data_IF_173965169749
#
_entry.id   IF_173965169749
#
_cell.length_a   1.000
_cell.length_b   1.000
_cell.length_c   1.000
_cell.angle_alpha   90.00
_cell.angle_beta   90.00
_cell.angle_gamma   90.00
#
_symmetry.space_group_name_H-M   'P 1'
#
loop_
_entity.id
_entity.type
_entity.pdbx_description
1 polymer ?
#
# COMPACT_ATOMS: atom_id res chain seq x y z
N UNK A 1 -8.60 -6.37 -2.45
CA UNK A 1 -10.06 -6.54 -2.48
C UNK A 1 -10.38 -7.80 -3.11
N UNK A 2 -11.35 -7.76 -4.50
CA UNK A 2 -11.22 -9.11 -4.98
C UNK A 2 -10.35 -10.39 -5.10
N UNK A 3 -9.33 -9.99 -5.52
CA UNK A 3 -8.13 -11.26 -5.33
C UNK A 3 -7.86 -11.53 -3.77
N UNK A 4 -7.88 -10.72 -2.68
CA UNK A 4 -8.05 -11.20 -1.43
C UNK A 4 -8.73 -11.90 -0.65
N UNK A 5 -10.15 -11.21 -1.23
CA UNK A 5 -11.32 -12.13 -1.02
C UNK A 5 -11.11 -14.16 -1.45
N UNK A 6 -10.49 -14.07 -2.70
CA UNK A 6 -10.15 -15.03 -3.32
C UNK A 6 -9.24 -16.22 -2.21
N UNK A 7 -8.37 -15.55 -1.80
CA UNK A 7 -7.35 -15.74 -0.85
C UNK A 7 -7.90 -16.02 0.23
N UNK A 8 -8.80 -15.93 0.74
CA UNK A 8 -9.55 -16.11 1.82
C UNK A 8 -10.38 -17.45 1.78
N UNK A 9 -11.28 -17.24 1.06
CA UNK A 9 -12.35 -18.45 0.57
C UNK A 9 -11.78 -20.25 0.00
N UNK A 10 -10.44 -20.00 -0.62
CA UNK A 10 -9.90 -20.88 -1.22
C UNK A 10 -8.40 -21.27 -0.53
N UNK A 11 -8.55 -22.51 0.40
CA UNK A 11 -7.17 -22.94 1.04
C UNK A 11 -6.43 -23.64 0.12
N UNK A 12 -5.90 -22.89 -0.69
CA UNK A 12 -5.25 -23.63 -1.96
C UNK A 12 -3.74 -23.22 -2.40
N UNK A 13 -2.61 -23.58 -2.24
CA UNK A 13 -1.64 -23.23 -2.09
C UNK A 13 -1.12 -22.40 -3.75
N UNK A 14 -1.04 -22.98 -4.58
CA UNK A 14 -1.18 -22.84 -5.94
C UNK A 14 -2.16 -20.91 -6.07
N UNK A 15 -3.33 -21.46 -5.62
CA UNK A 15 -4.27 -19.84 -5.82
C UNK A 15 -3.72 -18.83 -5.04
N UNK A 16 -3.44 -19.30 -3.75
CA UNK A 16 -3.11 -18.00 -3.21
C UNK A 16 -1.61 -17.31 -3.46
N UNK A 17 -1.06 -18.49 -4.30
CA UNK A 17 0.62 -17.51 -4.87
C UNK A 17 0.17 -16.84 -6.31
N UNK A 18 -0.39 -17.27 -7.19
CA UNK A 18 -0.94 -16.59 -8.62
C UNK A 18 -1.23 -15.23 -7.73
N UNK A 19 -3.20 -15.15 -6.71
CA UNK A 19 -3.11 -14.32 -6.31
C UNK A 19 -2.18 -13.09 -5.75
N UNK A 20 -1.39 -13.74 -5.05
CA UNK A 20 -0.35 -12.68 -4.22
C UNK A 20 0.27 -11.90 -5.53
N UNK A 21 1.14 -12.89 -6.22
CA UNK A 21 1.72 -12.72 -7.61
C UNK A 21 1.13 -11.66 -8.32
N UNK A 22 0.08 -11.44 -8.79
CA UNK A 22 -0.79 -10.75 -9.64
C UNK A 22 -1.08 -9.32 -8.23
N UNK A 23 -1.35 -9.21 -7.53
CA UNK A 23 -1.44 -8.22 -6.72
C UNK A 23 -0.02 -7.42 -6.51
N UNK A 24 1.19 -8.20 -6.29
CA UNK A 24 2.55 -7.68 -6.07
C UNK A 24 3.13 -6.91 -7.63
N UNK A 25 2.39 -7.61 -8.55
CA UNK A 25 2.65 -7.16 -9.90
C UNK A 25 1.90 -5.55 -10.24
N UNK A 26 0.20 -5.22 -9.83
CA UNK A 26 -0.15 -4.50 -9.46
C UNK A 26 -0.10 -3.47 -8.57
N UNK A 27 0.46 -3.44 -7.52
CA UNK A 27 0.83 -2.81 -6.33
C UNK A 27 2.28 -2.33 -6.65
N UNK A 28 3.20 -2.89 -7.41
CA UNK A 28 4.57 -2.93 -7.54
C UNK A 28 4.88 -1.07 -8.20
N UNK A 29 4.02 -1.06 -9.38
CA UNK A 29 4.35 0.96 -10.08
C UNK A 29 3.35 1.86 -9.06
N UNK A 30 2.71 1.40 -7.55
CA UNK A 30 1.87 2.48 -6.94
C UNK A 30 2.84 3.46 -6.23
N UNK A 31 4.20 3.10 -6.03
CA UNK A 31 5.15 3.87 -5.23
C UNK A 31 5.64 4.84 -5.99
N UNK A 32 6.25 4.51 -7.75
CA UNK A 32 6.55 5.63 -8.64
C UNK A 32 6.07 6.56 -9.06
N UNK A 33 4.37 5.52 -9.23
CA UNK A 33 3.29 6.72 -9.39
C UNK A 33 2.77 7.78 -8.38
N UNK A 34 2.87 7.66 -7.26
CA UNK A 34 2.72 8.70 -6.40
C UNK A 34 3.82 9.23 -6.09
N UNK A 35 5.04 9.01 -6.41
CA UNK A 35 6.24 10.32 -6.53
C UNK A 35 6.21 10.83 -7.84
N UNK A 36 5.50 10.79 -9.29
CA UNK A 36 5.11 11.29 -9.58
C UNK A 36 4.07 12.35 -9.30
N UNK A 37 3.41 11.65 -8.58
CA UNK A 37 1.67 12.67 -8.42
C UNK A 37 2.33 13.92 -7.52
N UNK A 38 3.35 13.40 -6.63
CA UNK A 38 3.46 14.53 -5.30
C UNK A 38 4.59 15.28 -6.56
N UNK A 39 5.52 15.14 -7.22
CA UNK A 39 6.54 16.24 -7.56
C UNK A 39 5.52 17.05 -9.07
N UNK A 40 4.54 16.21 -9.42
CA UNK A 40 3.62 17.64 -10.10
C UNK A 40 2.83 18.21 -9.33
N UNK A 41 2.30 18.19 -8.18
CA UNK A 41 1.29 18.61 -7.17
C UNK A 41 2.05 20.01 -6.12
N UNK A 42 3.88 19.56 -5.92
CA UNK A 42 4.29 20.18 -5.06
C UNK A 42 5.23 21.59 -6.18
N UNK A 43 5.69 22.69 -5.61
CA UNK A 43 6.68 23.42 -6.22
C UNK A 43 7.78 22.98 -5.80
N UNK A 44 9.05 23.23 -6.90
CA UNK A 44 9.84 22.85 -7.28
C UNK A 44 11.00 22.65 -5.89
N UNK A 45 11.02 23.57 -5.25
CA UNK A 45 11.49 23.89 -3.90
C UNK A 45 11.35 22.77 -2.94
N UNK A 46 10.03 22.48 -2.95
CA UNK A 46 9.63 21.32 -1.85
C UNK A 46 10.25 20.08 -2.59
N UNK A 47 10.40 19.43 -3.74
CA UNK A 47 10.16 18.46 -3.90
C UNK A 47 11.30 17.57 -2.87
N UNK A 48 12.02 17.92 -2.82
CA UNK A 48 13.54 17.04 -2.21
C UNK A 48 12.82 16.70 -0.68
N UNK A 49 12.29 17.85 0.03
CA UNK A 49 12.11 17.84 1.35
C UNK A 49 10.83 17.01 1.37
N UNK A 50 10.05 17.23 0.94
CA UNK A 50 8.40 16.14 0.78
C UNK A 50 8.17 14.70 0.86
N UNK A 51 9.06 14.75 -0.55
CA UNK A 51 9.62 12.95 -0.52
C UNK A 51 10.50 12.52 0.07
N UNK A 52 11.42 13.13 1.03
CA UNK A 52 12.35 12.72 1.52
C UNK A 52 11.42 12.33 3.35
N UNK A 53 10.65 12.91 3.31
CA UNK A 53 9.49 13.07 4.63
C UNK A 53 8.35 11.65 4.45
N UNK A 54 8.17 11.68 3.12
CA UNK A 54 7.04 10.75 2.43
C UNK A 54 8.25 9.17 2.75
N UNK A 55 9.03 9.46 1.96
CA UNK A 55 9.90 8.32 2.15
C UNK A 55 10.53 7.83 3.27
N UNK A 56 10.46 8.56 4.89
CA UNK A 56 10.99 8.77 5.71
C UNK A 56 9.42 7.70 6.90
N UNK A 57 8.59 8.50 6.78
CA UNK A 57 7.60 7.60 7.33
C UNK A 57 6.54 6.01 6.56
N UNK A 58 7.20 6.39 5.30
CA UNK A 58 7.20 4.76 4.79
C UNK A 58 7.48 3.95 5.05
N UNK A 59 8.95 4.18 5.54
CA UNK A 59 10.25 3.08 5.89
C UNK A 59 9.75 2.91 7.15
N UNK A 60 9.98 4.05 8.35
CA UNK A 60 9.05 3.74 9.73
C UNK A 60 8.01 2.61 10.08
N UNK A 61 6.99 3.01 9.02
CA UNK A 61 5.90 2.32 8.68
C UNK A 61 6.28 0.82 8.13
N UNK A 62 7.02 0.61 7.63
CA UNK A 62 7.69 -1.02 6.68
C UNK A 62 8.12 -1.62 7.75
N UNK A 63 9.14 -0.99 9.08
CA UNK A 63 9.19 -1.73 9.82
C UNK A 63 7.99 -1.76 11.08
N UNK A 64 7.44 -1.11 11.50
CA UNK A 64 6.66 -1.40 12.66
C UNK A 64 5.60 -1.99 12.44
N UNK A 65 4.55 -1.71 10.95
CA UNK A 65 3.83 -3.06 10.55
C UNK A 65 4.10 -3.85 10.82
N UNK A 66 4.69 -4.52 9.55
CA UNK A 66 4.88 -6.28 9.46
C UNK A 66 5.72 -6.68 11.06
N UNK A 67 6.31 -5.86 11.78
CA UNK A 67 6.53 -6.18 13.06
C UNK A 67 5.39 -6.50 14.17
N UNK A 68 4.58 -5.83 13.69
CA UNK A 68 3.05 -5.63 14.34
C UNK A 68 1.98 -6.83 14.29
N UNK A 69 2.22 -7.22 12.66
CA UNK A 69 1.48 -8.15 11.97
C UNK A 69 2.03 -9.59 12.37
N UNK A 70 3.34 -9.87 12.46
CA UNK A 70 3.73 -10.88 12.55
C UNK A 70 3.68 -11.19 14.09
N UNK A 71 4.12 -10.37 14.99
CA UNK A 71 3.60 -10.62 16.75
C UNK A 71 1.89 -11.08 16.71
N UNK A 72 1.14 -10.11 16.07
CA UNK A 72 -0.34 -10.76 15.95
C UNK A 72 -0.17 -12.75 15.45
N UNK A 73 0.22 -12.66 14.01
CA UNK A 73 0.36 -13.78 13.56
C UNK A 73 0.84 -14.64 14.87
N UNK A 74 1.67 -14.81 15.50
CA UNK A 74 2.57 -15.69 15.93
C UNK A 74 1.48 -16.07 17.25
N UNK A 75 0.71 -14.70 17.74
CA UNK A 75 0.09 -15.09 19.22
C UNK A 75 -1.63 -15.81 18.77
N UNK A 76 -2.18 -15.71 17.60
CA UNK A 76 -3.67 -15.98 17.05
C UNK A 76 -3.33 -16.46 15.59
N UNK A 77 -2.29 -16.47 14.64
CA UNK A 77 -2.26 -17.79 14.21
C UNK A 77 -2.06 -17.21 12.62
N UNK A 78 -2.10 -17.55 11.46
CA UNK A 78 -1.49 -16.97 10.37
C UNK A 78 -3.11 -16.16 9.51
N UNK A 79 -3.91 -16.82 9.94
CA UNK A 79 -5.12 -16.03 9.28
C UNK A 79 -5.31 -14.87 9.80
N UNK A 80 -4.70 -14.23 10.58
CA UNK A 80 -5.17 -12.75 11.12
C UNK A 80 -4.33 -11.70 10.38
N UNK A 81 -3.47 -12.24 9.00
CA UNK A 81 -2.77 -11.41 8.39
C UNK A 81 -3.79 -11.37 6.98
N UNK A 82 -4.82 -11.71 6.85
CA UNK A 82 -5.70 -12.03 5.78
C UNK A 82 -6.41 -10.16 6.04
N UNK A 83 -7.24 -9.88 7.17
CA UNK A 83 -7.89 -8.90 7.74
C UNK A 83 -7.01 -7.88 7.51
N UNK A 84 -5.87 -7.92 8.00
CA UNK A 84 -5.22 -7.06 8.21
C UNK A 84 -4.46 -6.27 6.60
N UNK A 85 -4.47 -7.34 5.64
CA UNK A 85 -3.76 -6.81 4.54
C UNK A 85 -4.85 -6.32 3.75
N UNK A 86 -6.29 -6.67 3.92
CA UNK A 86 -7.41 -5.70 3.16
C UNK A 86 -7.88 -4.44 4.39
N UNK A 87 -7.35 -4.58 5.71
CA UNK A 87 -7.55 -3.10 5.97
C UNK A 87 -6.25 -2.00 5.40
N UNK A 88 -5.30 -2.49 5.13
CA UNK A 88 -4.19 -1.84 4.09
C UNK A 88 -4.42 -1.43 3.03
N UNK A 89 -4.90 -2.39 2.53
CA UNK A 89 -5.86 -2.08 0.92
C UNK A 89 -7.10 -0.71 0.87
N UNK A 90 -7.47 -1.55 1.44
CA UNK A 90 -8.76 -0.63 2.00
C UNK A 90 -8.33 1.20 2.64
N UNK A 91 -7.65 1.47 3.27
CA UNK A 91 -6.83 2.59 3.61
C UNK A 91 -5.89 3.03 3.03
N UNK A 92 -5.30 2.35 1.80
CA UNK A 92 -4.09 2.70 0.54
C UNK A 92 -5.84 3.38 -0.37
N UNK A 93 -6.77 2.55 -0.54
CA UNK A 93 -7.54 2.75 -1.62
C UNK A 93 -8.51 4.38 -1.06
N UNK A 94 -8.73 4.48 0.10
CA UNK A 94 -9.19 5.53 0.84
C UNK A 94 -8.58 7.23 0.73
N UNK A 95 -6.98 6.80 0.84
CA UNK A 95 -5.96 7.86 0.96
C UNK A 95 -6.14 7.94 -0.68
N UNK A 96 -5.75 7.37 -1.49
CA UNK A 96 -6.12 8.02 -2.71
C UNK A 96 -7.21 8.50 -3.40
N UNK A 97 -8.31 8.31 -3.06
CA UNK A 97 -9.43 8.74 -2.91
C UNK A 97 -9.31 10.09 -2.73
N UNK A 98 -9.19 10.53 -1.50
CA UNK A 98 -8.95 11.46 -0.69
C UNK A 98 -8.12 12.53 -1.16
N UNK A 99 -6.88 12.22 -2.73
CA UNK A 99 -6.13 12.66 -2.84
C UNK A 99 -6.91 14.09 -3.73
N UNK A 100 -6.55 15.27 -3.80
CA UNK A 100 -6.94 16.05 -4.34
C UNK A 100 -7.30 16.27 -5.57
N UNK A 101 -7.89 15.82 -6.36
CA UNK A 101 -7.65 16.01 -8.05
C UNK A 101 -6.89 17.21 -8.50
N UNK A 102 -5.44 16.66 -9.23
CA UNK A 102 -4.73 17.34 -10.09
C UNK A 102 -5.45 18.27 -10.70
N UNK A 103 -5.76 19.68 -10.43
CA UNK A 103 -6.28 20.74 -11.16
C UNK A 103 -5.15 21.22 -11.92
N UNK A 104 -5.65 21.25 -12.94
CA UNK A 104 -4.43 22.03 -14.35
C UNK A 104 -3.64 22.85 -13.59
N UNK A 105 -2.65 22.91 -13.43
CA UNK A 105 -1.57 24.53 -13.24
C UNK A 105 -2.23 25.31 -13.85
N UNK A 106 -3.23 26.91 -13.92
CA UNK A 106 -2.71 27.95 -14.73
C UNK A 106 -1.43 28.29 -14.62
N UNK A 107 -1.39 28.79 -15.76
CA UNK A 107 0.25 29.35 -16.06
C UNK A 107 1.40 29.76 -15.19
#
# INVERSE_FOLDING_TARGET
MALELVFWLVPQFYVSAVAVSLQGFFLGPLFPAVIVVMTRLLPKHLHVSAVGFVAAVGGSGGALLPFATGALAQAKGVQVLQPIILAFLGLLLVLWLCLPRIGKKRD
#
